data_IF_233123805822
#
_entry.id   IF_233123805822
#
_cell.length_a   1.000
_cell.length_b   1.000
_cell.length_c   1.000
_cell.angle_alpha   90.00
_cell.angle_beta   90.00
_cell.angle_gamma   90.00
#
_symmetry.space_group_name_H-M   'P 1'
#
loop_
_entity.id
_entity.type
_entity.pdbx_description
1 polymer ?
#
# COMPACT_ATOMS: atom_id res chain seq x y z
N UNK A 1 -4.38 26.04 31.78
CA UNK A 1 -5.35 24.77 31.71
C UNK A 1 -5.17 23.84 30.48
N UNK A 2 -4.61 22.99 30.95
CA UNK A 2 -4.02 22.15 29.79
C UNK A 2 -5.71 20.90 29.90
N UNK A 3 -6.49 21.36 28.54
CA UNK A 3 -7.63 20.36 28.18
C UNK A 3 -6.44 18.75 27.62
N UNK A 4 -6.57 17.93 28.22
CA UNK A 4 -6.31 17.08 27.72
C UNK A 4 -7.01 16.66 26.66
N UNK A 5 -7.42 16.56 25.22
CA UNK A 5 -8.66 16.37 24.69
C UNK A 5 -8.09 15.59 23.85
N UNK A 6 -8.68 13.63 23.99
CA UNK A 6 -9.37 12.65 23.19
C UNK A 6 -8.35 12.51 22.18
N UNK A 7 -7.57 11.46 22.48
CA UNK A 7 -7.04 10.72 21.20
C UNK A 7 -5.46 9.76 21.45
N UNK A 8 -6.12 8.37 21.98
CA UNK A 8 -5.71 7.58 22.68
C UNK A 8 -3.89 8.20 23.32
N UNK A 9 -4.20 8.36 24.07
CA UNK A 9 -3.02 9.15 24.88
C UNK A 9 -2.62 7.63 26.15
N UNK A 10 -1.71 6.96 26.24
CA UNK A 10 -1.12 5.94 26.79
C UNK A 10 -2.58 5.32 27.89
N UNK A 11 -3.01 4.38 27.85
CA UNK A 11 -4.06 3.75 29.02
C UNK A 11 -3.36 3.82 30.13
N UNK A 12 -3.37 4.67 30.85
CA UNK A 12 -2.58 4.89 32.22
C UNK A 12 -4.02 5.20 32.88
N UNK A 13 -3.74 4.77 34.29
CA UNK A 13 -4.45 5.18 35.78
C UNK A 13 -4.97 6.22 35.85
N UNK A 14 -6.27 6.74 36.34
CA UNK A 14 -6.91 8.06 36.22
C UNK A 14 -6.23 8.53 36.95
N UNK A 15 -5.64 8.42 38.34
CA UNK A 15 -4.92 9.14 39.30
C UNK A 15 -3.21 9.92 38.61
N UNK A 16 -2.87 9.45 37.51
CA UNK A 16 -2.10 9.81 37.14
C UNK A 16 -2.16 10.97 35.64
N UNK A 17 -4.10 10.66 35.18
CA UNK A 17 -4.59 11.99 34.42
C UNK A 17 -4.57 13.33 35.07
N UNK A 18 -4.99 13.57 36.22
CA UNK A 18 -4.57 14.13 37.18
C UNK A 18 -3.88 14.72 37.65
N UNK A 19 -2.21 14.54 37.62
CA UNK A 19 -1.17 15.06 38.31
C UNK A 19 -0.97 16.56 37.56
N UNK A 20 -0.81 17.31 38.59
CA UNK A 20 -0.22 18.75 38.26
C UNK A 20 1.37 18.86 37.61
N UNK A 21 1.13 18.84 36.25
CA UNK A 21 3.31 18.72 35.76
C UNK A 21 3.48 19.99 36.56
N UNK A 22 2.81 21.45 35.66
CA UNK A 22 3.84 22.56 36.62
C UNK A 22 4.59 22.46 37.86
N UNK A 23 4.26 21.82 38.62
CA UNK A 23 5.00 21.35 39.75
C UNK A 23 5.67 20.06 40.32
N UNK A 24 6.13 19.27 39.45
CA UNK A 24 6.83 18.24 38.72
C UNK A 24 8.36 18.47 38.85
N UNK A 25 9.08 17.42 39.73
CA UNK A 25 10.56 17.59 38.97
C UNK A 25 10.24 16.27 37.79
N UNK A 26 10.46 16.39 36.65
CA UNK A 26 10.62 15.64 35.89
C UNK A 26 12.17 15.32 35.14
N UNK A 27 12.79 13.69 35.33
CA UNK A 27 13.91 13.53 34.93
C UNK A 27 13.83 12.68 33.52
N UNK A 28 14.80 12.83 32.67
CA UNK A 28 14.45 11.68 31.24
C UNK A 28 15.63 11.74 31.09
N UNK A 29 16.17 10.40 31.47
CA UNK A 29 17.00 9.33 30.83
C UNK A 29 16.91 8.74 29.61
N UNK A 30 17.89 8.87 28.05
CA UNK A 30 18.27 7.46 27.50
C UNK A 30 19.37 6.59 28.21
N UNK A 31 18.81 5.54 27.97
CA UNK A 31 20.06 4.30 27.81
C UNK A 31 20.01 4.04 29.23
N UNK A 32 19.16 3.96 30.36
CA UNK A 32 19.27 3.77 31.59
C UNK A 32 19.31 2.50 32.28
N UNK A 33 20.78 2.06 32.72
CA UNK A 33 21.38 0.77 32.97
C UNK A 33 20.53 0.38 34.12
N UNK A 34 19.80 -0.70 34.44
CA UNK A 34 18.88 -1.29 35.22
C UNK A 34 20.02 -2.42 36.29
N UNK A 35 19.77 -2.95 37.08
CA UNK A 35 20.74 -4.01 37.82
C UNK A 35 20.84 -5.29 37.06
N UNK A 36 20.72 -5.60 35.96
CA UNK A 36 20.63 -6.72 35.09
C UNK A 36 21.82 -6.73 34.70
N UNK A 37 21.97 -5.08 34.21
CA UNK A 37 22.93 -4.77 32.73
C UNK A 37 22.25 -4.40 31.92
N UNK A 38 20.84 -4.55 31.67
CA UNK A 38 20.10 -4.15 30.44
C UNK A 38 20.09 -2.60 30.18
N UNK A 39 19.56 -1.91 29.39
CA UNK A 39 19.38 -0.52 28.90
C UNK A 39 17.84 -0.34 28.68
N UNK A 40 17.12 0.45 29.58
CA UNK A 40 16.23 0.89 29.07
C UNK A 40 15.72 2.45 28.45
N UNK A 41 15.35 2.06 26.58
CA UNK A 41 15.65 3.40 25.88
C UNK A 41 15.45 4.34 26.45
N UNK A 42 14.13 5.15 26.75
CA UNK A 42 13.97 5.57 27.62
C UNK A 42 12.90 5.70 28.61
N UNK A 43 13.87 6.38 30.03
CA UNK A 43 13.16 6.41 31.35
C UNK A 43 12.75 7.72 31.92
N UNK A 44 11.88 8.22 32.31
CA UNK A 44 11.13 9.30 32.62
C UNK A 44 10.44 9.09 34.13
N UNK A 45 11.28 9.76 35.02
CA UNK A 45 10.94 9.66 36.37
C UNK A 45 9.94 11.05 37.01
N UNK A 46 8.91 11.04 37.28
CA UNK A 46 8.20 12.64 37.36
C UNK A 46 8.19 12.39 39.31
N UNK A 47 8.62 13.60 40.00
CA UNK A 47 8.42 13.46 41.60
C UNK A 47 7.32 14.85 41.36
N UNK A 48 6.59 14.52 42.46
CA UNK A 48 5.34 15.43 42.83
C UNK A 48 5.22 15.28 43.94
N UNK A 49 6.12 16.57 45.20
CA UNK A 49 5.65 16.46 46.60
C UNK A 49 6.11 14.91 47.08
N UNK A 50 5.62 14.13 47.60
CA UNK A 50 5.96 12.64 48.02
C UNK A 50 5.81 11.62 47.49
N UNK A 51 4.97 11.91 46.23
CA UNK A 51 4.79 10.56 45.20
C UNK A 51 5.86 10.85 44.15
N UNK A 52 6.25 9.78 43.55
CA UNK A 52 7.34 9.43 42.61
C UNK A 52 6.16 8.62 41.23
N UNK A 53 6.91 8.49 40.10
CA UNK A 53 6.43 7.72 39.60
C UNK A 53 7.23 7.86 37.72
N UNK A 54 7.10 6.22 37.38
CA UNK A 54 8.49 6.04 36.64
C UNK A 54 7.85 5.31 35.20
N UNK A 55 7.94 5.81 33.91
CA UNK A 55 7.77 5.13 32.74
C UNK A 55 9.05 5.02 32.09
N UNK A 56 8.77 4.01 31.67
CA UNK A 56 10.11 3.29 30.86
C UNK A 56 8.94 3.34 29.43
N UNK A 57 9.88 3.58 28.03
CA UNK A 57 9.37 3.38 26.92
C UNK A 57 10.68 2.48 26.23
N UNK A 58 10.12 1.62 25.58
CA UNK A 58 10.87 0.84 25.02
C UNK A 58 11.07 1.05 23.26
N UNK A 59 11.82 1.41 22.40
CA UNK A 59 11.58 1.97 21.10
C UNK A 59 11.65 0.71 20.02
N UNK A 60 10.72 0.50 19.32
CA UNK A 60 11.13 -0.69 18.45
C UNK A 60 10.56 -0.58 16.83
N UNK A 61 11.39 1.06 16.22
CA UNK A 61 10.82 0.90 15.32
C UNK A 61 11.08 -0.01 14.16
N UNK A 62 11.78 -0.63 14.10
CA UNK A 62 13.12 -1.83 13.09
C UNK A 62 13.07 -3.09 13.76
N UNK A 63 13.38 -2.98 14.93
CA UNK A 63 14.55 -4.04 15.76
C UNK A 63 13.24 -4.80 16.37
N UNK A 64 13.47 -6.40 16.11
CA UNK A 64 13.29 -7.56 16.95
C UNK A 64 13.44 -7.26 18.51
N UNK A 65 12.39 -8.11 19.60
CA UNK A 65 12.44 -7.84 21.18
C UNK A 65 13.80 -9.03 21.44
N UNK A 66 14.05 -8.22 22.36
CA UNK A 66 15.47 -9.30 22.99
C UNK A 66 14.57 -10.09 23.78
N UNK A 67 15.31 -11.87 24.22
CA UNK A 67 14.46 -12.23 25.47
C UNK A 67 14.26 -11.48 26.72
N UNK A 68 13.22 -11.86 27.71
CA UNK A 68 12.50 -11.18 28.73
C UNK A 68 12.96 -10.05 29.16
N UNK A 69 12.99 -9.13 27.88
CA UNK A 69 13.73 -7.67 28.10
C UNK A 69 12.51 -6.67 28.66
N UNK A 70 11.14 -7.06 28.08
CA UNK A 70 10.13 -6.29 28.82
C UNK A 70 10.08 -7.01 30.49
N UNK A 71 10.08 -8.38 30.66
CA UNK A 71 9.60 -8.89 31.99
C UNK A 71 10.99 -8.02 32.88
N UNK A 72 12.36 -7.93 32.10
CA UNK A 72 12.97 -7.94 32.91
C UNK A 72 12.58 -5.85 33.44
N UNK A 73 12.51 -5.50 32.31
CA UNK A 73 11.73 -3.64 32.71
C UNK A 73 10.87 -3.39 34.16
N UNK A 74 9.98 -4.42 33.76
CA UNK A 74 8.99 -4.47 34.32
C UNK A 74 9.59 -4.95 36.02
N UNK A 75 10.26 -5.47 36.22
CA UNK A 75 10.55 -5.91 37.33
C UNK A 75 11.40 -4.63 38.21
N UNK A 76 12.47 -4.42 37.30
CA UNK A 76 12.94 -3.17 38.00
C UNK A 76 11.99 -1.98 38.09
N UNK A 77 10.84 -1.51 37.05
CA UNK A 77 10.17 -0.56 37.09
C UNK A 77 9.37 -0.27 38.62
N UNK A 78 8.41 -1.87 38.75
CA UNK A 78 7.91 -1.95 40.31
C UNK A 78 8.57 -2.18 41.35
N UNK A 79 9.95 -2.41 41.54
CA UNK A 79 11.08 -2.06 42.38
C UNK A 79 11.30 -1.08 42.98
N UNK A 80 11.10 -0.02 41.89
CA UNK A 80 11.41 1.48 42.14
C UNK A 80 10.44 2.07 42.61
N UNK A 81 9.06 2.11 41.76
CA UNK A 81 7.80 2.36 41.91
C UNK A 81 6.84 1.41 42.17
N UNK A 82 6.66 0.71 43.12
CA UNK A 82 5.86 -0.42 43.36
C UNK A 82 4.29 -0.20 43.26
N UNK A 83 3.70 0.96 43.10
CA UNK A 83 2.31 1.22 42.58
C UNK A 83 2.05 2.44 41.40
N UNK A 84 3.34 2.95 41.58
CA UNK A 84 3.11 4.38 39.73
C UNK A 84 4.10 3.83 38.91
N UNK A 85 3.96 2.74 38.20
CA UNK A 85 4.90 2.73 37.17
C UNK A 85 4.05 2.09 36.11
N UNK A 86 4.77 2.81 35.03
CA UNK A 86 4.23 2.23 33.46
C UNK A 86 4.99 1.75 32.40
N UNK A 87 5.03 0.79 31.57
CA UNK A 87 5.65 0.73 30.77
C UNK A 87 4.96 0.83 29.25
N UNK A 88 5.42 1.60 28.08
CA UNK A 88 5.23 1.89 26.86
C UNK A 88 5.65 1.13 25.71
N UNK A 89 5.43 0.43 25.16
CA UNK A 89 5.57 -0.46 24.02
C UNK A 89 5.34 0.54 22.64
N UNK A 90 6.62 1.28 22.19
CA UNK A 90 6.70 1.90 21.06
C UNK A 90 6.97 1.12 19.68
N UNK A 91 6.09 0.83 18.82
CA UNK A 91 6.45 -0.11 18.34
C UNK A 91 6.39 0.71 16.74
N UNK A 92 7.07 0.24 14.99
CA UNK A 92 7.24 0.66 14.26
C UNK A 92 5.63 0.77 13.51
N UNK A 93 4.95 -0.48 13.86
CA UNK A 93 4.24 -1.26 12.36
C UNK A 93 2.65 -1.66 12.94
N UNK A 94 2.81 -1.63 14.55
CA UNK A 94 1.92 -2.10 15.19
C UNK A 94 2.01 -3.87 15.81
N UNK A 95 3.37 -4.21 15.75
CA UNK A 95 3.17 -5.42 16.22
C UNK A 95 3.60 -5.61 17.47
N UNK A 96 3.02 -6.52 18.12
CA UNK A 96 2.80 -6.61 19.48
C UNK A 96 4.33 -7.37 19.80
N UNK A 97 4.86 -6.88 21.28
CA UNK A 97 5.91 -7.50 21.93
C UNK A 97 6.07 -8.84 21.67
N UNK A 98 6.82 -9.83 20.88
CA UNK A 98 6.86 -11.23 21.07
C UNK A 98 6.88 -12.23 21.95
N UNK A 99 6.55 -12.84 22.25
CA UNK A 99 6.26 -13.87 23.89
C UNK A 99 7.65 -14.30 24.21
N UNK A 100 9.01 -14.23 23.79
CA UNK A 100 10.14 -15.09 24.13
C UNK A 100 10.13 -13.44 25.04
N UNK A 101 9.78 -12.49 24.66
CA UNK A 101 10.12 -10.48 25.64
C UNK A 101 9.14 -10.82 26.89
N UNK A 102 7.85 -10.77 26.91
CA UNK A 102 7.21 -11.03 27.95
C UNK A 102 6.28 -12.37 27.78
N UNK A 103 5.63 -12.82 28.10
CA UNK A 103 4.25 -14.29 28.00
C UNK A 103 3.14 -13.56 28.00
N UNK A 104 2.50 -13.86 27.09
CA UNK A 104 1.10 -12.91 26.82
C UNK A 104 -0.14 -13.18 28.10
N UNK A 105 0.00 -14.13 28.67
CA UNK A 105 -0.29 -14.29 30.07
C UNK A 105 -0.01 -12.94 31.26
N UNK A 106 1.46 -11.96 31.38
CA UNK A 106 1.70 -11.80 31.82
C UNK A 106 1.65 -10.11 31.50
N UNK A 107 1.82 -10.22 30.29
CA UNK A 107 1.34 -9.07 29.42
C UNK A 107 0.02 -8.62 29.79
N UNK A 108 -1.15 -9.77 29.44
CA UNK A 108 -2.12 -9.27 29.83
C UNK A 108 -2.83 -8.73 30.92
N UNK A 109 -2.67 -9.03 32.32
CA UNK A 109 -2.15 -9.05 33.23
C UNK A 109 -1.73 -7.23 33.59
N UNK A 110 -0.51 -7.33 32.78
CA UNK A 110 -0.22 -5.49 32.69
C UNK A 110 -0.73 -4.29 32.16
N UNK A 111 -1.62 -5.09 31.24
CA UNK A 111 -2.54 -4.04 30.68
C UNK A 111 -4.13 -4.13 31.28
N UNK A 112 -4.63 -5.37 31.99
CA UNK A 112 -5.54 -5.05 33.13
C UNK A 112 -5.37 -4.36 34.33
N UNK A 113 -4.32 -4.07 34.66
CA UNK A 113 -3.96 -2.94 35.46
C UNK A 113 -3.63 -1.87 35.09
N UNK A 114 -3.53 -1.39 33.99
CA UNK A 114 -3.15 -0.18 33.42
C UNK A 114 -1.77 0.10 33.46
N UNK A 115 -1.16 -0.97 33.51
CA UNK A 115 0.83 -0.51 33.86
C UNK A 115 1.66 -0.87 32.25
N UNK A 116 0.60 -0.81 31.64
CA UNK A 116 1.31 -1.04 29.95
C UNK A 116 0.37 -0.26 28.98
N UNK A 117 0.99 0.09 28.02
CA UNK A 117 0.58 0.92 26.70
C UNK A 117 0.89 0.63 25.37
N UNK A 118 0.42 0.03 24.26
CA UNK A 118 0.95 -0.41 22.88
C UNK A 118 0.94 0.57 22.01
N UNK A 119 1.88 1.47 21.58
CA UNK A 119 1.44 2.65 20.99
C UNK A 119 2.47 2.21 20.01
N UNK A 120 1.72 2.67 18.59
CA UNK A 120 3.37 3.41 17.45
C UNK A 120 3.62 4.18 17.12
N UNK A 121 4.90 4.37 16.28
CA UNK A 121 5.24 5.47 15.46
C UNK A 121 3.89 6.41 14.95
N UNK A 122 3.16 6.03 14.03
CA UNK A 122 1.77 6.79 13.74
C UNK A 122 1.00 7.22 14.89
N UNK A 123 0.94 6.60 15.58
CA UNK A 123 0.00 7.07 17.32
C UNK A 123 0.83 9.00 16.90
N UNK A 124 1.48 8.46 17.37
CA UNK A 124 2.35 10.33 17.65
C UNK A 124 2.38 10.95 16.70
N UNK A 125 1.24 10.57 15.71
CA UNK A 125 1.49 11.95 14.46
C UNK A 125 0.34 12.73 15.29
N UNK A 126 -0.44 12.68 15.85
CA UNK A 126 -1.81 13.50 16.53
C UNK A 126 -0.84 13.78 17.72
N UNK A 127 0.14 13.61 18.26
CA UNK A 127 0.61 14.55 20.30
C UNK A 127 1.74 15.05 18.98
N UNK A 128 2.45 14.91 17.62
CA UNK A 128 3.12 15.74 17.00
C UNK A 128 2.33 17.28 16.87
N UNK A 129 1.53 17.36 16.02
CA UNK A 129 0.46 17.98 15.67
C UNK A 129 0.19 19.24 17.10
N UNK A 130 -0.39 18.36 18.54
CA UNK A 130 -0.35 19.34 19.07
C UNK A 130 0.81 20.10 19.69
N UNK A 131 1.54 19.38 19.76
CA UNK A 131 3.05 19.80 20.01
C UNK A 131 3.29 21.01 19.27
N UNK A 132 3.12 20.83 18.08
CA UNK A 132 3.17 22.12 16.92
C UNK A 132 2.63 23.49 17.58
N UNK A 133 0.80 23.15 17.81
CA UNK A 133 0.05 24.19 18.19
C UNK A 133 0.57 25.22 19.20
N UNK A 134 1.17 24.34 20.15
CA UNK A 134 1.83 24.81 21.42
C UNK A 134 3.23 25.77 21.93
N UNK A 135 3.88 24.99 20.64
CA UNK A 135 5.50 24.87 20.83
C UNK A 135 5.97 26.88 20.28
N UNK A 136 6.95 27.50 20.64
CA UNK A 136 7.10 29.15 20.46
C UNK A 136 8.09 28.82 19.80
N UNK A 137 9.42 28.20 19.80
CA UNK A 137 10.79 27.62 19.04
C UNK A 137 10.46 26.92 17.90
N UNK A 138 11.05 27.95 17.01
CA UNK A 138 11.60 27.80 15.66
C UNK A 138 12.08 26.82 15.19
N UNK A 139 13.21 26.32 15.83
CA UNK A 139 14.08 25.53 16.01
C UNK A 139 13.24 24.06 16.38
N UNK A 140 13.04 24.28 17.27
CA UNK A 140 12.08 22.73 17.75
C UNK A 140 10.40 22.82 16.92
N UNK A 141 10.10 23.79 16.60
CA UNK A 141 8.96 23.63 15.40
C UNK A 141 9.35 22.91 14.15
N UNK A 142 10.72 23.17 13.79
CA UNK A 142 10.99 22.93 12.40
C UNK A 142 11.81 21.11 12.35
N UNK A 143 12.09 20.64 13.28
CA UNK A 143 12.54 19.67 13.87
C UNK A 143 11.26 18.56 14.15
N UNK A 144 10.16 19.40 15.01
CA UNK A 144 8.82 18.27 14.66
C UNK A 144 8.61 18.30 13.36
N UNK A 145 8.40 19.03 12.52
CA UNK A 145 7.82 18.92 11.26
C UNK A 145 8.45 17.69 10.66
N UNK A 146 9.95 18.11 10.66
CA UNK A 146 10.60 17.08 10.24
C UNK A 146 10.53 15.60 10.10
N UNK A 147 10.35 15.18 12.00
CA UNK A 147 10.29 14.25 12.56
C UNK A 147 9.06 13.90 12.25
N UNK A 148 8.02 14.28 12.05
CA UNK A 148 6.85 13.65 11.74
C UNK A 148 6.25 13.58 10.21
N UNK A 149 7.44 14.43 9.21
CA UNK A 149 7.22 14.02 8.04
C UNK A 149 8.21 12.78 7.55
N UNK A 150 9.01 12.51 8.53
CA UNK A 150 10.12 11.30 8.69
C UNK A 150 8.69 10.03 8.68
N UNK A 151 8.36 10.22 10.16
CA UNK A 151 7.06 8.91 10.64
C UNK A 151 6.53 8.81 9.33
N UNK A 152 5.80 9.79 8.68
CA UNK A 152 4.45 9.37 7.82
C UNK A 152 5.56 8.82 6.63
N UNK A 153 6.44 9.36 5.90
CA UNK A 153 7.19 8.77 4.89
C UNK A 153 7.85 6.92 5.60
N UNK A 154 8.31 6.57 6.58
CA UNK A 154 8.69 5.34 7.11
C UNK A 154 7.73 4.56 7.75
N UNK A 155 6.88 4.97 8.56
CA UNK A 155 6.25 4.21 8.96
C UNK A 155 4.54 3.71 8.20
N UNK A 156 4.39 4.97 7.25
CA UNK A 156 3.15 5.38 6.54
C UNK A 156 3.19 4.66 5.43
N UNK A 157 3.93 4.83 4.37
CA UNK A 157 4.29 4.18 3.58
C UNK A 157 4.43 2.99 3.01
N UNK A 158 4.87 2.08 4.01
CA UNK A 158 5.59 0.58 3.65
C UNK A 158 4.04 -0.39 3.66
N UNK A 159 3.04 -0.09 3.85
CA UNK A 159 1.91 -1.01 3.64
C UNK A 159 0.36 -0.41 3.20
N UNK A 160 0.24 -1.20 2.08
CA UNK A 160 -1.20 -0.72 1.23
C UNK A 160 -2.31 -1.26 2.31
N UNK A 161 -2.27 -1.59 3.19
CA UNK A 161 -3.08 -1.43 4.19
C UNK A 161 -3.60 -0.60 5.02
N UNK A 162 -2.58 0.36 5.34
CA UNK A 162 -2.34 0.89 6.22
C UNK A 162 -3.45 2.72 5.78
N UNK A 163 -3.25 2.20 4.27
CA UNK A 163 -4.14 3.70 3.57
C UNK A 163 -5.29 3.59 3.47
N UNK A 164 -5.54 2.09 2.98
CA UNK A 164 -7.22 2.23 3.33
C UNK A 164 -7.87 2.14 4.80
N UNK A 165 -6.64 1.52 6.07
CA UNK A 165 -7.68 1.98 7.29
C UNK A 165 -7.59 3.53 7.85
N UNK A 166 -6.68 4.33 7.22
CA UNK A 166 -6.55 6.00 7.27
C UNK A 166 -8.00 6.24 6.75
N UNK A 167 -7.89 5.71 5.36
CA UNK A 167 -9.15 6.49 4.63
C UNK A 167 -10.64 5.60 5.33
N UNK A 168 -10.48 4.92 5.56
CA UNK A 168 -11.91 4.21 6.03
C UNK A 168 -12.46 5.02 7.70
N UNK A 169 -10.95 5.59 8.10
CA UNK A 169 -11.35 5.93 9.27
C UNK A 169 -11.45 7.77 9.31
N UNK A 170 -10.92 8.31 8.11
CA UNK A 170 -11.50 9.72 7.75
C UNK A 170 -13.42 9.16 7.19
N UNK A 171 -13.50 8.88 6.41
CA UNK A 171 -14.75 8.24 5.98
C UNK A 171 -15.53 8.13 7.12
N UNK A 172 -15.25 7.32 8.20
CA UNK A 172 -16.02 6.91 9.29
C UNK A 172 -16.43 8.42 10.47
N UNK A 173 -15.40 9.29 10.35
CA UNK A 173 -15.16 10.57 10.99
C UNK A 173 -16.31 11.32 10.99
N UNK A 174 -16.96 11.63 9.67
CA UNK A 174 -18.46 11.81 9.71
C UNK A 174 -19.31 11.09 9.05
N UNK A 175 -20.96 11.65 9.29
CA UNK A 175 -21.74 11.30 8.41
C UNK A 175 -21.60 11.44 7.27
N UNK A 176 -21.43 12.81 6.96
CA UNK A 176 -21.58 14.16 5.72
C UNK A 176 -20.40 12.72 4.88
N UNK A 177 -19.19 12.45 5.36
CA UNK A 177 -18.06 11.59 4.05
C UNK A 177 -18.43 10.15 4.06
N UNK A 178 -19.22 9.82 4.56
CA UNK A 178 -20.25 8.62 4.65
C UNK A 178 -20.76 8.59 3.46
N UNK A 179 -21.63 9.67 3.53
CA UNK A 179 -22.50 9.74 2.49
C UNK A 179 -22.10 10.29 1.22
N UNK A 180 -21.38 11.11 0.65
CA UNK A 180 -20.10 11.52 -0.41
C UNK A 180 -19.46 10.44 -0.70
N UNK A 181 -19.03 9.02 -0.18
CA UNK A 181 -18.25 8.30 -0.47
C UNK A 181 -19.09 7.35 -1.62
N UNK A 182 -20.51 7.26 -0.55
CA UNK A 182 -21.51 5.89 -1.30
C UNK A 182 -22.15 7.05 -2.55
N UNK A 183 -21.96 8.16 -2.42
CA UNK A 183 -22.47 8.94 -4.05
C UNK A 183 -21.68 8.86 -4.66
N UNK A 184 -20.06 8.75 -4.41
CA UNK A 184 -18.98 8.61 -5.47
C UNK A 184 -18.85 7.09 -6.25
N UNK A 185 -19.40 5.80 -5.13
CA UNK A 185 -19.35 4.78 -5.53
C UNK A 185 -20.51 4.40 -6.20
N UNK A 186 -21.20 5.49 -6.05
CA UNK A 186 -22.91 5.31 -7.24
C UNK A 186 -22.44 5.55 -8.75
N UNK A 187 -21.20 6.84 -8.71
CA UNK A 187 -20.72 7.16 -9.96
C UNK A 187 -19.64 6.36 -10.61
N UNK A 188 -19.01 5.78 -9.72
CA UNK A 188 -17.71 4.84 -9.90
C UNK A 188 -17.50 3.90 -11.40
N UNK A 189 -18.67 3.29 -11.62
CA UNK A 189 -19.25 2.47 -12.99
C UNK A 189 -19.34 3.76 -14.33
N UNK A 190 -19.62 4.43 -14.28
CA UNK A 190 -20.03 5.90 -15.19
C UNK A 190 -18.86 6.51 -15.40
N UNK A 191 -17.81 6.57 -14.55
CA UNK A 191 -16.55 7.27 -14.47
C UNK A 191 -15.44 5.84 -15.12
N UNK A 192 -15.34 5.30 -15.08
CA UNK A 192 -14.98 3.28 -15.51
C UNK A 192 -15.39 3.96 -17.17
N UNK A 193 -16.42 3.83 -17.14
CA UNK A 193 -17.13 3.83 -19.16
C UNK A 193 -16.67 5.22 -19.73
N UNK A 194 -16.77 6.04 -18.59
CA UNK A 194 -16.07 7.09 -19.59
C UNK A 194 -14.67 7.11 -20.04
N UNK A 195 -14.12 6.46 -19.01
CA UNK A 195 -12.05 6.55 -19.46
C UNK A 195 -12.10 5.35 -20.34
N UNK A 196 -12.61 4.29 -20.16
CA UNK A 196 -12.88 3.01 -21.42
C UNK A 196 -13.10 3.94 -22.58
N UNK A 197 -14.05 4.77 -22.82
CA UNK A 197 -14.15 5.54 -23.76
C UNK A 197 -13.43 6.24 -24.55
N UNK A 198 -12.50 7.02 -23.71
CA UNK A 198 -11.17 8.17 -23.77
C UNK A 198 -9.75 7.03 -24.76
N UNK A 199 -9.96 5.49 -23.76
CA UNK A 199 -9.04 4.79 -24.14
C UNK A 199 -9.23 4.29 -25.46
N UNK A 200 -10.41 3.85 -25.70
CA UNK A 200 -10.94 3.73 -27.34
C UNK A 200 -10.89 4.66 -28.13
N UNK A 201 -11.13 5.89 -27.97
CA UNK A 201 -10.50 6.82 -28.73
C UNK A 201 -8.98 7.25 -29.13
N UNK A 202 -8.40 7.15 -28.22
CA UNK A 202 -6.64 7.12 -27.71
C UNK A 202 -6.46 6.14 -28.87
N UNK A 203 -6.74 5.18 -28.37
CA UNK A 203 -6.01 3.67 -29.20
C UNK A 203 -6.47 3.92 -30.83
N UNK A 204 -7.65 4.02 -31.03
CA UNK A 204 -8.01 4.06 -32.56
C UNK A 204 -7.18 5.65 -33.31
N UNK A 205 -7.40 6.45 -32.61
CA UNK A 205 -6.49 7.77 -33.41
C UNK A 205 -4.91 7.15 -33.07
N UNK A 206 -4.13 6.07 -32.41
CA UNK A 206 -2.85 5.92 -32.48
C UNK A 206 -2.54 4.55 -33.41
N UNK A 207 -3.57 3.59 -33.72
CA UNK A 207 -3.81 3.00 -34.79
C UNK A 207 -3.50 3.47 -36.38
N UNK A 208 -5.00 4.34 -36.38
CA UNK A 208 -4.74 5.23 -37.34
C UNK A 208 -3.57 5.77 -38.12
N UNK A 209 -3.22 6.62 -37.20
CA UNK A 209 -1.59 7.27 -37.39
C UNK A 209 -0.77 6.08 -38.44
N UNK A 210 -0.85 4.62 -38.25
CA UNK A 210 0.04 3.48 -38.19
C UNK A 210 -0.63 2.79 -39.98
N UNK A 211 -1.71 3.18 -39.80
CA UNK A 211 -2.55 2.23 -40.43
C UNK A 211 -3.23 1.35 -40.81
N UNK A 212 -3.26 0.76 -38.95
CA UNK A 212 -4.08 -0.08 -38.69
C UNK A 212 -4.92 0.08 -38.23
N UNK A 213 -5.98 -1.15 -38.30
CA UNK A 213 -7.55 -1.34 -38.24
C UNK A 213 -8.09 -2.13 -36.50
N UNK A 214 -9.09 -1.29 -36.17
CA UNK A 214 -9.61 -1.45 -34.55
C UNK A 214 -11.01 -2.24 -35.13
N UNK A 215 -11.01 -2.90 -34.66
CA UNK A 215 -12.70 -4.13 -34.29
C UNK A 215 -12.43 -4.01 -33.05
N UNK A 216 -14.10 -4.37 -32.53
CA UNK A 216 -14.56 -4.68 -31.05
C UNK A 216 -14.25 -3.46 -30.26
N UNK A 217 -14.68 -3.78 -29.58
CA UNK A 217 -14.71 -2.78 -27.90
C UNK A 217 -14.47 -3.63 -26.94
N UNK A 218 -13.76 -2.15 -25.94
CA UNK A 218 -13.96 -3.33 -24.49
C UNK A 218 -15.24 -2.83 -23.77
N UNK A 219 -15.50 -3.91 -23.00
CA UNK A 219 -16.51 -3.93 -22.45
C UNK A 219 -16.27 -5.06 -20.80
N UNK A 220 -17.66 -4.79 -20.12
CA UNK A 220 -17.18 -5.61 -18.44
C UNK A 220 -17.68 -6.99 -18.99
N UNK A 221 -17.62 -7.49 -19.72
CA UNK A 221 -17.84 -9.16 -20.14
C UNK A 221 -16.57 -9.86 -20.01
N UNK A 222 -17.18 -11.40 -20.13
CA UNK A 222 -15.85 -12.28 -19.94
C UNK A 222 -15.63 -12.02 -21.41
N UNK A 223 -14.02 -12.31 -21.47
CA UNK A 223 -13.25 -12.68 -22.65
C UNK A 223 -13.62 -10.86 -23.83
N UNK A 224 -14.09 -10.03 -23.35
CA UNK A 224 -14.61 -9.13 -24.04
C UNK A 224 -12.74 -8.11 -24.00
N UNK A 225 -12.19 -7.31 -25.22
CA UNK A 225 -11.61 -6.93 -25.72
C UNK A 225 -11.36 -6.46 -27.03
N UNK A 226 -10.29 -5.80 -27.39
CA UNK A 226 -10.09 -5.02 -28.90
C UNK A 226 -9.10 -5.52 -29.63
N UNK A 227 -9.10 -5.82 -30.87
CA UNK A 227 -8.63 -6.36 -31.83
C UNK A 227 -7.94 -4.90 -33.32
N UNK A 228 -6.77 -4.83 -32.89
CA UNK A 228 -5.41 -4.42 -33.85
C UNK A 228 -4.73 -5.50 -34.89
N UNK A 229 -5.55 -4.84 -36.19
CA UNK A 229 -4.75 -5.48 -37.52
C UNK A 229 -3.89 -4.15 -38.02
N UNK A 230 -2.98 -5.19 -38.35
CA UNK A 230 -1.67 -4.40 -39.11
C UNK A 230 -2.24 -3.97 -40.60
N UNK A 231 -3.76 -4.77 -40.59
CA UNK A 231 -3.63 -4.89 -42.52
C UNK A 231 -5.08 -5.32 -42.20
N UNK A 232 -6.17 -5.26 -43.15
CA UNK A 232 -7.87 -5.69 -43.13
C UNK A 232 -7.58 -7.31 -43.61
N UNK A 233 -6.23 -7.77 -43.98
CA UNK A 233 -6.22 -9.00 -44.69
C UNK A 233 -6.23 -10.16 -43.85
N UNK A 234 -5.37 -9.58 -43.04
CA UNK A 234 -4.98 -10.78 -41.71
C UNK A 234 -5.71 -11.35 -40.87
N UNK A 235 -5.72 -12.54 -40.91
CA UNK A 235 -6.89 -13.65 -40.18
C UNK A 235 -6.30 -13.51 -38.61
N UNK A 236 -5.27 -12.73 -37.67
CA UNK A 236 -4.47 -12.55 -37.11
C UNK A 236 -4.29 -11.46 -36.60
N UNK A 237 -4.84 -11.40 -35.07
CA UNK A 237 -4.46 -9.76 -34.76
C UNK A 237 -3.89 -9.53 -33.72
N UNK A 238 -3.19 -8.13 -33.22
CA UNK A 238 -2.52 -8.20 -31.80
C UNK A 238 -3.91 -7.72 -31.31
N UNK A 239 -4.41 -8.26 -30.08
CA UNK A 239 -5.45 -8.33 -29.17
C UNK A 239 -5.09 -7.75 -27.36
N UNK A 240 -5.66 -6.86 -27.07
CA UNK A 240 -5.84 -6.85 -25.61
C UNK A 240 -7.41 -7.40 -25.15
N UNK A 241 -7.27 -8.73 -23.90
CA UNK A 241 -8.15 -9.17 -23.39
C UNK A 241 -8.50 -9.44 -22.12
N UNK A 242 -9.62 -8.99 -21.18
CA UNK A 242 -9.71 -9.36 -20.03
C UNK A 242 -10.69 -10.92 -20.27
N UNK A 243 -9.57 -11.66 -19.05
CA UNK A 243 -10.26 -12.83 -19.17
C UNK A 243 -11.07 -13.03 -17.98
N UNK A 244 -11.78 -11.91 -17.17
CA UNK A 244 -13.12 -11.73 -16.43
C UNK A 244 -13.64 -10.62 -16.32
N UNK A 245 -15.27 -10.70 -16.23
CA UNK A 245 -15.73 -9.88 -16.18
C UNK A 245 -15.06 -8.63 -15.38
N UNK A 246 -16.04 -7.29 -15.76
CA UNK A 246 -15.78 -5.93 -14.90
C UNK A 246 -13.98 -5.69 -14.95
N UNK A 247 -13.89 -5.71 -16.01
CA UNK A 247 -11.92 -5.19 -16.41
C UNK A 247 -10.47 -6.34 -15.86
N UNK A 248 -11.14 -7.55 -15.32
CA UNK A 248 -10.09 -8.23 -15.06
C UNK A 248 -9.47 -9.35 -15.57
N UNK A 249 -8.17 -9.67 -15.17
CA UNK A 249 -7.17 -10.87 -16.33
C UNK A 249 -6.95 -10.08 -17.30
N UNK A 250 -6.28 -8.79 -17.04
CA UNK A 250 -6.00 -8.30 -18.53
C UNK A 250 -4.90 -8.47 -19.06
N UNK A 251 -4.62 -9.02 -20.24
CA UNK A 251 -3.59 -9.98 -20.93
C UNK A 251 -3.68 -8.96 -22.42
N UNK A 252 -2.33 -8.92 -22.95
CA UNK A 252 -1.89 -8.75 -24.31
C UNK A 252 -1.08 -9.49 -25.47
N UNK A 253 -1.21 -9.54 -26.74
CA UNK A 253 -0.99 -10.85 -27.41
C UNK A 253 -1.79 -11.01 -29.12
N UNK A 254 -1.46 -11.57 -29.37
CA UNK A 254 -1.54 -12.17 -30.94
C UNK A 254 -2.61 -13.24 -30.51
N UNK A 255 -3.91 -13.19 -31.27
CA UNK A 255 -4.90 -13.70 -31.28
C UNK A 255 -5.28 -14.03 -32.48
N UNK A 256 -5.75 -15.06 -33.28
CA UNK A 256 -7.03 -15.59 -33.97
C UNK A 256 -8.21 -14.89 -33.93
N UNK A 257 -8.65 -14.25 -34.93
CA UNK A 257 -9.46 -13.56 -35.47
C UNK A 257 -11.00 -14.50 -35.25
N UNK A 258 -10.95 -15.26 -35.77
CA UNK A 258 -11.95 -16.78 -36.13
C UNK A 258 -11.48 -17.89 -35.56
N UNK A 259 -12.38 -18.62 -34.87
CA UNK A 259 -12.66 -19.99 -34.26
C UNK A 259 -11.66 -21.14 -34.99
N UNK A 260 -11.78 -21.29 -36.61
CA UNK A 260 -11.39 -22.09 -37.58
C UNK A 260 -9.94 -22.11 -38.08
N UNK A 261 -9.39 -21.00 -37.65
CA UNK A 261 -8.12 -20.89 -37.96
C UNK A 261 -7.23 -22.10 -37.26
N UNK A 262 -6.51 -23.09 -37.99
CA UNK A 262 -5.38 -24.24 -37.85
C UNK A 262 -3.96 -24.06 -38.16
N UNK A 263 -3.51 -23.15 -37.41
CA UNK A 263 -2.08 -23.21 -38.22
C UNK A 263 -0.89 -23.39 -36.50
N UNK A 264 -0.63 -24.20 -36.58
CA UNK A 264 0.09 -25.07 -35.22
C UNK A 264 1.92 -24.35 -35.31
N UNK A 265 2.09 -24.77 -36.37
CA UNK A 265 3.25 -24.05 -36.73
C UNK A 265 3.80 -22.19 -36.67
N UNK A 266 2.79 -21.64 -37.11
CA UNK A 266 2.87 -20.73 -37.03
C UNK A 266 2.58 -19.90 -35.91
N UNK A 267 1.63 -20.77 -34.98
CA UNK A 267 1.63 -20.27 -33.80
C UNK A 267 3.22 -20.14 -32.83
N UNK A 268 3.49 -21.77 -33.31
CA UNK A 268 5.35 -21.42 -32.57
C UNK A 268 5.94 -20.62 -32.82
N UNK A 269 6.03 -20.45 -34.04
CA UNK A 269 6.88 -19.52 -34.86
C UNK A 269 6.63 -18.25 -33.64
N UNK A 270 5.43 -17.88 -33.84
CA UNK A 270 5.07 -16.06 -33.15
C UNK A 270 5.13 -16.40 -31.87
N UNK A 271 5.04 -17.48 -30.79
CA UNK A 271 5.18 -18.43 -29.48
C UNK A 271 6.61 -17.51 -29.44
N UNK A 272 7.79 -18.44 -30.22
CA UNK A 272 9.18 -18.50 -30.10
C UNK A 272 9.72 -17.05 -30.36
N UNK A 273 8.85 -15.94 -31.49
CA UNK A 273 9.58 -14.64 -31.41
C UNK A 273 8.85 -13.76 -30.78
N UNK A 274 7.89 -14.09 -30.09
CA UNK A 274 7.65 -13.03 -28.72
C UNK A 274 8.28 -13.37 -27.59
N UNK A 275 8.48 -14.21 -27.56
CA UNK A 275 9.62 -14.96 -26.24
C UNK A 275 11.28 -14.14 -25.86
N UNK A 276 11.83 -14.63 -27.15
CA UNK A 276 12.73 -13.92 -27.79
C UNK A 276 12.95 -12.59 -27.54
N UNK A 277 11.59 -11.44 -27.77
CA UNK A 277 11.49 -10.18 -27.78
C UNK A 277 11.27 -9.67 -26.72
N UNK A 278 10.19 -10.58 -25.42
CA UNK A 278 9.94 -10.48 -24.06
C UNK A 278 10.95 -11.36 -23.08
N UNK A 279 12.07 -11.43 -23.08
CA UNK A 279 13.13 -12.69 -22.29
C UNK A 279 12.90 -12.78 -20.64
N UNK A 280 12.15 -11.64 -20.15
CA UNK A 280 11.52 -11.69 -18.65
C UNK A 280 10.80 -11.73 -18.67
N UNK A 281 9.70 -11.75 -19.56
CA UNK A 281 7.87 -11.96 -19.51
C UNK A 281 7.42 -13.73 -19.62
N UNK A 282 6.84 -14.10 -18.77
CA UNK A 282 5.85 -15.14 -19.33
C UNK A 282 5.02 -15.13 -20.30
N UNK A 283 5.78 -15.58 -20.90
CA UNK A 283 4.82 -15.85 -22.49
C UNK A 283 4.41 -17.14 -22.59
N UNK A 284 3.10 -17.04 -23.02
CA UNK A 284 1.83 -18.67 -22.71
C UNK A 284 1.06 -18.41 -24.71
N UNK A 285 0.71 -19.61 -24.35
CA UNK A 285 0.36 -19.92 -25.68
C UNK A 285 -1.25 -20.90 -26.02
N UNK A 286 -1.74 -20.85 -26.85
CA UNK A 286 -3.24 -21.82 -26.48
C UNK A 286 -3.63 -21.89 -27.75
N UNK A 287 -5.07 -22.25 -27.96
CA UNK A 287 -5.42 -22.59 -29.36
C UNK A 287 -6.20 -21.05 -29.89
N UNK A 288 -6.43 -20.03 -29.29
CA UNK A 288 -6.90 -19.33 -29.56
C UNK A 288 -6.13 -17.89 -29.54
N UNK A 289 -4.79 -18.37 -29.01
CA UNK A 289 -3.80 -17.30 -28.64
C UNK A 289 -2.15 -18.30 -29.33
N UNK A 290 -1.93 -17.51 -30.38
CA UNK A 290 -0.25 -17.20 -30.78
C UNK A 290 0.59 -17.28 -30.00
N UNK A 291 0.49 -15.86 -29.52
CA UNK A 291 1.50 -15.51 -27.96
C UNK A 291 0.05 -15.06 -26.91
N UNK A 292 0.68 -14.96 -25.62
CA UNK A 292 0.64 -13.76 -25.05
C UNK A 292 0.52 -13.56 -23.73
N UNK A 293 0.29 -12.88 -22.89
CA UNK A 293 1.51 -12.12 -22.19
C UNK A 293 0.22 -11.64 -21.44
N UNK A 294 0.93 -11.86 -19.31
CA UNK A 294 0.04 -11.15 -18.68
C UNK A 294 0.29 -9.91 -18.28
N UNK A 295 -0.70 -8.76 -18.13
CA UNK A 295 0.05 -7.70 -17.73
C UNK A 295 0.17 -7.81 -15.91
N UNK A 296 0.73 -8.15 -15.49
CA UNK A 296 0.55 -8.65 -13.73
C UNK A 296 0.42 -6.99 -12.95
N UNK A 297 0.92 -6.05 -13.19
CA UNK A 297 0.96 -4.94 -12.85
C UNK A 297 -0.36 -4.13 -12.95
N UNK A 298 -1.23 -4.57 -13.86
CA UNK A 298 -2.18 -4.14 -14.17
C UNK A 298 -3.38 -5.01 -14.63
N UNK A 299 -3.18 -6.20 -13.75
CA UNK A 299 -3.82 -7.47 -13.81
C UNK A 299 -5.48 -6.99 -13.64
N UNK A 300 -5.92 -6.15 -12.98
CA UNK A 300 -6.99 -6.22 -11.98
C UNK A 300 -7.79 -5.20 -11.91
N UNK A 301 -8.12 -4.43 -12.65
CA UNK A 301 -9.02 -3.38 -12.87
C UNK A 301 -9.46 -2.58 -11.86
N UNK A 302 -10.12 -3.79 -10.97
CA UNK A 302 -10.81 -3.42 -9.78
C UNK A 302 -9.90 -2.98 -8.51
N UNK A 303 -8.63 -4.03 -8.17
CA UNK A 303 -8.00 -3.52 -7.55
C UNK A 303 -6.65 -2.55 -7.76
N UNK A 304 -5.86 -2.79 -9.01
CA UNK A 304 -5.06 -1.74 -9.40
C UNK A 304 -5.05 -0.71 -10.16
N UNK A 305 -6.13 0.28 -8.89
CA UNK A 305 -6.48 1.54 -9.47
C UNK A 305 -5.73 2.42 -10.36
N UNK A 306 -4.40 2.72 -10.60
CA UNK A 306 -3.50 3.56 -11.05
C UNK A 306 -3.64 3.14 -12.37
N UNK A 307 -4.37 2.22 -13.24
CA UNK A 307 -4.62 1.91 -14.70
C UNK A 307 -5.50 3.06 -15.03
N UNK A 308 -6.40 3.38 -14.27
CA UNK A 308 -7.87 4.80 -14.69
C UNK A 308 -6.95 5.94 -14.86
N UNK A 309 -5.95 6.67 -13.82
CA UNK A 309 -5.15 7.47 -14.14
C UNK A 309 -4.51 7.42 -15.08
N UNK A 310 -3.57 5.53 -15.42
CA UNK A 310 -2.81 5.70 -16.96
C UNK A 310 -3.52 6.32 -18.30
N UNK A 311 -5.02 5.93 -18.09
CA UNK A 311 -5.75 5.94 -19.13
C UNK A 311 -6.14 7.57 -19.44
N UNK A 312 -6.09 8.51 -17.95
CA UNK A 312 -6.52 9.53 -18.37
C UNK A 312 -5.12 10.29 -18.73
N UNK A 313 -4.02 10.27 -18.39
CA UNK A 313 -2.86 10.65 -18.71
C UNK A 313 -2.37 10.36 -20.16
N UNK A 314 -2.80 9.30 -21.16
CA UNK A 314 -2.64 8.46 -22.05
C UNK A 314 -1.11 7.53 -21.80
N UNK A 315 -1.09 7.48 -20.84
CA UNK A 315 0.10 6.44 -20.76
C UNK A 315 0.13 5.17 -20.94
N UNK A 316 -1.54 4.31 -21.13
CA UNK A 316 -2.15 3.02 -20.96
C UNK A 316 -1.82 3.28 -22.81
N UNK A 317 -2.36 4.22 -23.05
CA UNK A 317 -2.52 3.91 -24.51
C UNK A 317 -0.85 4.12 -25.28
N UNK A 318 -0.14 4.86 -24.92
CA UNK A 318 1.44 4.43 -25.38
C UNK A 318 2.18 3.10 -25.27
N UNK A 319 1.62 2.65 -23.87
CA UNK A 319 2.42 1.17 -23.55
C UNK A 319 1.95 0.39 -24.20
N UNK A 320 0.42 0.16 -24.52
CA UNK A 320 -0.39 -0.83 -25.81
C UNK A 320 0.10 -0.61 -26.83
N UNK A 321 0.21 0.74 -27.34
CA UNK A 321 0.95 0.91 -28.46
C UNK A 321 2.09 0.37 -28.95
N UNK A 322 3.03 0.78 -27.46
CA UNK A 322 4.45 0.11 -27.85
C UNK A 322 4.38 -1.16 -28.36
N UNK A 323 3.36 -2.28 -27.15
CA UNK A 323 3.32 -3.90 -27.44
C UNK A 323 3.09 -4.14 -28.58
N UNK A 324 2.30 -3.66 -29.31
CA UNK A 324 1.72 -3.66 -30.47
C UNK A 324 2.79 -3.19 -31.64
N UNK A 325 3.36 -2.41 -31.55
CA UNK A 325 4.46 -1.90 -32.52
C UNK A 325 5.63 -2.89 -32.27
N UNK A 326 6.29 -2.95 -31.21
CA UNK A 326 7.61 -3.94 -30.93
C UNK A 326 7.22 -5.44 -31.30
N UNK A 327 5.98 -5.99 -31.67
CA UNK A 327 5.41 -7.35 -32.40
C UNK A 327 5.25 -7.33 -33.17
N UNK A 328 4.65 -6.00 -33.88
CA UNK A 328 4.57 -6.01 -35.37
C UNK A 328 6.18 -6.05 -35.95
N UNK A 329 6.90 -5.42 -35.51
CA UNK A 329 8.47 -4.78 -35.86
C UNK A 329 8.95 -6.36 -35.87
N UNK A 330 8.99 -7.07 -34.86
CA UNK A 330 9.78 -8.45 -34.47
C UNK A 330 9.25 -9.32 -35.48
N UNK A 331 7.64 -9.39 -35.95
CA UNK A 331 7.33 -10.95 -36.64
C UNK A 331 7.42 -9.79 -38.16
N UNK A 332 7.34 -8.76 -38.26
CA UNK A 332 8.17 -8.44 -39.71
C UNK A 332 9.63 -8.87 -40.19
N UNK A 333 10.75 -8.48 -39.23
CA UNK A 333 12.15 -8.83 -39.40
C UNK A 333 11.79 -10.57 -39.50
N UNK A 334 10.63 -11.63 -39.10
CA UNK A 334 10.63 -12.52 -39.36
C UNK A 334 9.83 -13.63 -40.85
N UNK A 335 9.27 -12.32 -40.88
CA UNK A 335 8.33 -12.67 -42.36
C UNK A 335 7.45 -13.45 -42.22
N UNK A 336 6.82 -13.12 -41.05
CA UNK A 336 5.59 -14.14 -39.97
C UNK A 336 4.58 -13.39 -40.45
N UNK A 337 4.36 -11.70 -40.88
CA UNK A 337 2.95 -11.15 -41.28
C UNK A 337 2.73 -11.73 -42.53
N UNK A 338 3.49 -12.06 -43.57
CA UNK A 338 2.72 -12.43 -44.55
C UNK A 338 1.64 -13.96 -44.82
N UNK A 339 2.52 -14.61 -43.52
CA UNK A 339 1.34 -15.71 -43.06
C UNK A 339 0.48 -15.18 -42.06
N UNK A 340 -0.13 -13.99 -41.98
CA UNK A 340 -1.23 -13.88 -41.32
C UNK A 340 -2.56 -13.43 -42.41
N UNK A 341 -2.21 -13.80 -43.68
CA UNK A 341 -3.42 -14.18 -44.39
C UNK A 341 -3.75 -14.95 -44.74
N UNK A 342 -3.18 -16.11 -44.16
CA UNK A 342 -3.38 -17.65 -44.85
C UNK A 342 -4.69 -18.26 -45.56
N UNK A 343 -4.91 -18.69 -46.50
CA UNK A 343 -5.70 -18.80 -47.38
C UNK A 343 -7.22 -19.26 -47.30
#
# INVERSE_FOLDING_TARGET
>A
MLAICATKPLDLPDDWRNINLDHADITVQTEKTIRNGRRMDIYIHIKIAQQSYGICIENKPFAADGDQQLQDYANEMSFLFPQNWHLVYLSGYGNEPAEHSVKPEILKSWLDQKNFSHITFPDLIHWLKQSLTECQNDKVIYYIKEFKHYIEKEFLSMNDISEQNHLLNIILQDPQHIQATFELLGVKDQLQDSLIHKLEQQLQSAAHQKGWYITDRISRDHWAGLNIFYTQKHKLCFRIEFNYYNYRGFFIGIAKREGNLAAPELFHQIHSAISELFPHEKVKQSEWWAAYIDQKDIWDWQTHTHVWSMIESGELCQRITQYAELIYQALNQKNLLDEFNLS
#
